data_IF_227638214619
#
_entry.id   IF_227638214619
#
_cell.length_a   1.000
_cell.length_b   1.000
_cell.length_c   1.000
_cell.angle_alpha   90.00
_cell.angle_beta   90.00
_cell.angle_gamma   90.00
#
_symmetry.space_group_name_H-M   'P 1'
#
loop_
_entity.id
_entity.type
_entity.pdbx_description
1 polymer ?
#
# COMPACT_ATOMS: atom_id res chain seq x y z
N UNK A 1 -8.74 -15.67 21.42
CA UNK A 1 -8.38 -15.03 20.04
C UNK A 1 -7.29 -14.01 19.82
N UNK A 2 -5.87 -14.30 20.20
CA UNK A 2 -4.87 -13.36 20.00
C UNK A 2 -5.26 -12.83 18.88
N UNK A 3 -5.81 -11.22 18.44
CA UNK A 3 -5.49 -10.85 17.47
C UNK A 3 -4.02 -10.31 17.20
N UNK A 4 -3.35 -10.31 16.68
CA UNK A 4 -2.36 -10.07 16.41
C UNK A 4 -2.27 -9.26 15.68
N UNK A 5 -1.64 -8.30 16.33
CA UNK A 5 -1.60 -6.60 16.54
C UNK A 5 -0.40 -6.50 14.66
N UNK A 6 -1.07 -6.21 14.31
CA UNK A 6 -0.49 -5.77 13.00
C UNK A 6 0.30 -4.82 12.96
N UNK A 7 1.50 -4.30 12.70
CA UNK A 7 2.68 -3.88 13.01
C UNK A 7 2.69 -3.12 11.43
N UNK A 8 3.32 -1.86 11.60
CA UNK A 8 3.83 -0.86 10.18
C UNK A 8 4.62 -0.65 10.24
N UNK A 9 5.53 -0.67 8.97
CA UNK A 9 6.45 -0.07 9.06
C UNK A 9 6.60 1.41 8.37
N UNK A 10 7.22 2.33 8.43
CA UNK A 10 7.21 3.50 7.75
C UNK A 10 7.90 3.66 6.43
N UNK A 11 7.50 3.82 5.18
CA UNK A 11 7.81 4.13 3.77
C UNK A 11 7.51 5.25 3.14
N UNK A 12 8.39 5.94 2.04
CA UNK A 12 7.81 6.89 1.46
C UNK A 12 7.64 6.30 -0.23
N UNK A 13 6.31 7.06 -0.63
CA UNK A 13 6.58 6.99 -2.09
C UNK A 13 7.17 7.44 -2.80
N UNK A 14 7.81 6.74 -3.85
CA UNK A 14 9.17 7.48 -4.72
C UNK A 14 8.68 7.90 -6.51
N UNK A 15 7.22 8.05 -6.33
CA UNK A 15 6.73 8.59 -7.43
C UNK A 15 5.18 8.93 -7.11
N UNK A 16 4.29 9.09 -8.24
CA UNK A 16 3.07 9.67 -8.55
C UNK A 16 2.18 8.59 -8.24
N UNK A 17 1.48 8.10 -6.98
CA UNK A 17 1.31 6.31 -6.97
C UNK A 17 0.11 6.63 -6.20
N UNK A 18 -0.76 5.90 -7.33
CA UNK A 18 -2.21 5.35 -7.71
C UNK A 18 -2.81 4.07 -6.15
N UNK A 19 -3.59 4.60 -5.38
CA UNK A 19 -3.59 3.43 -4.16
C UNK A 19 -4.88 3.25 -4.47
N UNK A 20 -5.26 1.80 -4.24
CA UNK A 20 -6.51 0.68 -4.86
C UNK A 20 -7.24 0.38 -3.26
N UNK A 21 -8.45 -0.26 -3.74
CA UNK A 21 -9.41 -1.02 -2.87
C UNK A 21 -9.06 -2.05 -3.24
N UNK A 22 -8.72 -3.10 -4.12
CA UNK A 22 -7.88 -4.14 -4.22
C UNK A 22 -6.36 -4.40 -4.81
N UNK A 23 -5.67 -5.37 -4.97
CA UNK A 23 -4.60 -5.48 -5.47
C UNK A 23 -4.61 -5.78 -6.81
N UNK A 24 -5.51 -5.05 -7.92
CA UNK A 24 -5.88 -5.30 -8.99
C UNK A 24 -5.65 -3.90 -10.33
N UNK A 25 -5.16 -3.62 -11.17
CA UNK A 25 -5.28 -2.71 -11.96
C UNK A 25 -6.32 -2.11 -12.84
N UNK A 26 -7.28 -2.62 -12.58
CA UNK A 26 -8.86 -1.91 -13.26
C UNK A 26 -9.13 -0.87 -12.92
N UNK A 27 -9.99 0.34 -13.21
CA UNK A 27 -9.92 1.19 -13.21
C UNK A 27 -10.87 1.72 -12.37
N UNK A 28 -11.89 0.63 -12.10
CA UNK A 28 -12.54 0.63 -10.90
C UNK A 28 -12.56 0.53 -9.29
N UNK A 29 -10.71 0.10 -9.07
CA UNK A 29 -9.98 -0.16 -7.74
C UNK A 29 -9.52 0.93 -7.39
N UNK A 30 -9.42 2.25 -8.36
CA UNK A 30 -8.61 3.42 -8.05
C UNK A 30 -9.64 4.19 -7.10
N UNK A 31 -9.01 4.54 -5.74
CA UNK A 31 -9.56 5.32 -4.66
C UNK A 31 -8.74 6.45 -4.77
N UNK A 32 -8.03 6.66 -4.88
CA UNK A 32 -6.74 8.01 -4.98
C UNK A 32 -5.54 7.93 -4.99
N UNK A 33 -4.65 8.81 -5.69
CA UNK A 33 -3.26 9.33 -5.91
C UNK A 33 -2.47 9.82 -4.54
N UNK A 34 -1.00 9.28 -4.24
CA UNK A 34 -0.20 9.98 -3.42
C UNK A 34 0.45 10.40 -4.40
N UNK A 35 1.11 11.86 -3.64
CA UNK A 35 2.19 12.44 -4.60
C UNK A 35 3.70 11.63 -4.25
N UNK A 36 4.55 12.11 -5.00
CA UNK A 36 5.85 11.34 -4.90
C UNK A 36 6.42 12.01 -3.29
N UNK A 37 6.94 11.10 -2.58
CA UNK A 37 7.21 11.52 -1.08
C UNK A 37 6.73 11.56 -0.31
N UNK A 38 5.80 11.03 -0.49
CA UNK A 38 4.49 10.86 0.43
C UNK A 38 4.92 9.55 1.47
N UNK A 39 5.34 10.19 2.71
CA UNK A 39 5.05 9.26 3.96
C UNK A 39 3.65 8.34 4.33
N UNK A 40 4.27 6.97 4.39
CA UNK A 40 2.95 5.98 4.16
C UNK A 40 3.33 4.98 5.29
N UNK A 41 2.13 4.59 5.91
CA UNK A 41 2.19 2.93 7.34
C UNK A 41 1.99 2.27 6.07
N UNK A 42 2.87 0.84 6.29
CA UNK A 42 2.17 -0.07 5.51
C UNK A 42 2.56 -1.46 6.08
N UNK A 43 1.73 -2.02 6.07
CA UNK A 43 1.51 -3.34 7.49
C UNK A 43 2.29 -4.46 6.89
N UNK A 44 3.06 -4.73 8.29
CA UNK A 44 4.23 -5.59 7.79
C UNK A 44 3.70 -7.12 7.60
N UNK A 45 2.14 -7.77 7.39
CA UNK A 45 2.45 -9.14 7.07
C UNK A 45 1.24 -8.96 6.19
N UNK A 46 1.49 -7.96 5.12
CA UNK A 46 0.88 -8.46 3.66
C UNK A 46 1.90 -7.76 2.76
N UNK A 47 2.34 -8.93 1.88
CA UNK A 47 3.25 -8.83 0.74
C UNK A 47 2.58 -10.02 -0.12
N UNK A 48 1.98 -9.41 -1.17
CA UNK A 48 1.28 -10.55 -1.76
C UNK A 48 1.74 -10.23 -3.46
N UNK A 49 1.50 -11.20 -4.27
CA UNK A 49 1.62 -11.02 -5.74
C UNK A 49 0.32 -11.13 -6.64
N UNK A 50 -0.06 -10.04 -7.38
CA UNK A 50 -1.19 -9.95 -8.32
C UNK A 50 -0.68 -9.34 -9.52
N UNK A 51 -1.62 -10.07 -10.68
CA UNK A 51 -1.42 -9.28 -11.70
C UNK A 51 0.33 -8.47 -12.49
N UNK A 52 1.06 -9.37 -11.90
CA UNK A 52 2.54 -9.38 -12.35
C UNK A 52 3.20 -8.48 -11.42
N UNK A 53 2.86 -8.05 -10.16
CA UNK A 53 3.55 -7.05 -9.30
C UNK A 53 3.35 -7.54 -7.73
N UNK A 54 4.71 -7.15 -6.90
CA UNK A 54 4.21 -7.17 -5.54
C UNK A 54 3.45 -6.00 -5.04
N UNK A 55 1.98 -6.18 -4.08
CA UNK A 55 1.44 -5.39 -3.47
C UNK A 55 1.52 -5.27 -2.13
N UNK A 56 1.58 -4.18 -1.47
CA UNK A 56 1.53 -3.66 0.16
C UNK A 56 0.21 -3.21 0.32
N UNK A 57 -0.18 -3.98 1.82
CA UNK A 57 -1.41 -2.83 2.46
C UNK A 57 -0.84 -1.67 3.02
N UNK A 58 -1.25 -0.50 2.55
CA UNK A 58 -1.46 0.97 3.36
C UNK A 58 -2.82 1.49 4.30
N UNK A 59 -1.99 1.91 5.51
CA UNK A 59 -2.94 2.57 6.47
C UNK A 59 -3.06 4.04 5.99
N UNK A 60 -4.27 4.27 5.08
CA UNK A 60 -4.44 5.98 5.53
C UNK A 60 -6.08 6.18 6.17
N UNK A 61 -5.35 7.09 7.10
CA UNK A 61 -6.39 7.41 8.50
C UNK A 61 -6.70 6.14 8.80
N UNK A 62 -8.27 5.84 9.06
CA UNK A 62 -8.41 4.29 9.14
C UNK A 62 -8.70 3.37 8.74
N UNK A 63 -8.38 3.34 7.06
CA UNK A 63 -8.66 2.59 6.25
C UNK A 63 -7.72 2.10 5.75
N UNK A 64 -7.35 0.86 5.17
CA UNK A 64 -6.21 0.05 4.60
C UNK A 64 -6.91 0.77 2.66
N UNK A 65 -5.84 0.35 1.81
CA UNK A 65 -6.06 0.22 0.48
C UNK A 65 -4.18 -0.36 -0.19
N UNK A 66 -4.23 -0.17 -1.37
CA UNK A 66 -3.20 -1.16 -1.56
C UNK A 66 -2.34 -0.18 -2.64
N UNK A 67 -1.23 -0.69 -3.15
CA UNK A 67 -0.32 0.03 -3.95
C UNK A 67 0.40 -0.96 -4.18
N UNK A 68 1.50 -0.59 -5.65
CA UNK A 68 2.26 -1.87 -5.88
C UNK A 68 3.50 -1.35 -5.35
N UNK A 69 4.03 -2.52 -4.30
CA UNK A 69 5.29 -2.29 -3.70
C UNK A 69 6.52 -1.76 -4.50
N UNK A 70 6.77 -1.98 -5.90
CA UNK A 70 8.27 -0.93 -6.14
C UNK A 70 8.09 0.13 -6.19
N UNK A 71 7.12 0.81 -5.88
CA UNK A 71 7.11 2.60 -6.11
C UNK A 71 7.36 2.60 -4.55
N UNK A 72 7.68 1.68 -3.29
CA UNK A 72 7.80 2.06 -2.10
C UNK A 72 9.53 2.24 -1.87
N UNK A 73 9.80 3.15 -0.79
CA UNK A 73 11.32 3.41 -0.07
C UNK A 73 11.16 2.97 1.06
N UNK A 74 11.83 2.10 2.03
CA UNK A 74 12.01 2.10 3.29
C UNK A 74 12.66 3.61 3.77
N UNK A 75 11.89 4.54 4.63
CA UNK A 75 12.36 5.35 5.37
C UNK A 75 13.13 4.77 6.49
#
# INVERSE_FOLDING_TARGET
MDTKETSYSQMVTVTRLNYRSDCNFTAGTIVGVLEDNTPVKVADDFYEFHHGHYWRKIKLGRKHYYVVADWLKKI
#
